data_IF_492307181723
#
_entry.id   IF_492307181723
#
_cell.length_a   1.000
_cell.length_b   1.000
_cell.length_c   1.000
_cell.angle_alpha   90.00
_cell.angle_beta   90.00
_cell.angle_gamma   90.00
#
_symmetry.space_group_name_H-M   'P 1'
#
loop_
_entity.id
_entity.type
_entity.pdbx_description
1 polymer ?
#
# COMPACT_ATOMS: atom_id res chain seq x y z
N UNK A 1 55.39 -58.55 18.35
CA UNK A 1 53.67 -58.38 18.40
C UNK A 1 53.08 -57.20 18.27
N UNK A 2 52.34 -56.15 17.12
CA UNK A 2 51.37 -55.51 17.42
C UNK A 2 51.52 -54.15 17.92
N UNK A 3 51.15 -52.98 17.57
CA UNK A 3 50.79 -51.96 18.08
C UNK A 3 50.57 -50.83 18.04
N UNK A 4 50.29 -49.47 17.00
CA UNK A 4 50.90 -47.99 17.26
C UNK A 4 50.22 -47.72 18.53
N UNK A 5 50.81 -46.23 18.90
CA UNK A 5 50.24 -44.98 18.86
C UNK A 5 50.64 -44.67 20.28
N UNK A 6 51.29 -43.40 19.89
CA UNK A 6 50.87 -42.22 20.63
C UNK A 6 51.58 -41.31 20.90
N UNK A 7 51.59 -39.60 20.11
CA UNK A 7 52.06 -38.40 20.79
C UNK A 7 53.02 -37.52 20.69
N UNK A 8 53.22 -36.70 20.30
CA UNK A 8 54.04 -35.09 20.46
C UNK A 8 54.53 -35.38 19.33
N UNK A 9 55.09 -33.58 18.83
CA UNK A 9 55.46 -32.36 18.90
C UNK A 9 55.43 -31.68 17.88
N UNK A 10 54.68 -30.55 17.36
CA UNK A 10 55.05 -29.75 16.31
C UNK A 10 54.13 -28.28 17.06
N UNK A 11 54.99 -27.51 17.36
CA UNK A 11 55.03 -26.09 17.78
C UNK A 11 55.82 -25.04 16.81
N UNK A 12 55.36 -24.21 16.23
CA UNK A 12 55.91 -23.39 15.17
C UNK A 12 55.61 -22.12 14.68
N UNK A 13 56.34 -21.10 15.46
CA UNK A 13 56.03 -19.65 16.21
C UNK A 13 55.18 -18.69 14.83
N UNK A 14 54.56 -18.22 15.50
CA UNK A 14 54.25 -16.73 14.60
C UNK A 14 54.97 -15.42 14.25
N UNK A 15 55.25 -15.26 13.25
CA UNK A 15 55.93 -14.09 13.03
C UNK A 15 54.91 -13.56 12.20
N UNK A 16 54.17 -12.07 12.28
CA UNK A 16 53.55 -11.00 10.99
C UNK A 16 53.84 -9.64 11.36
N UNK A 17 54.77 -8.76 10.77
CA UNK A 17 54.95 -7.26 10.56
C UNK A 17 54.60 -6.34 10.85
N UNK A 18 54.90 -5.56 11.42
CA UNK A 18 54.25 -4.14 11.49
C UNK A 18 54.56 -3.17 11.09
N UNK A 19 53.94 -2.52 9.42
CA UNK A 19 54.50 -1.56 9.14
C UNK A 19 53.69 -0.22 9.37
N UNK A 20 54.51 1.01 9.85
CA UNK A 20 53.82 2.31 10.23
C UNK A 20 53.83 3.17 9.34
N UNK A 21 52.89 3.61 8.88
CA UNK A 21 52.85 5.40 7.89
C UNK A 21 51.77 6.50 8.65
N UNK A 22 52.59 7.29 9.34
CA UNK A 22 51.77 8.52 9.48
C UNK A 22 51.08 9.13 8.58
N UNK A 23 49.75 9.91 8.55
CA UNK A 23 49.40 10.46 8.24
C UNK A 23 48.28 11.40 9.02
N UNK A 24 48.27 12.85 8.72
CA UNK A 24 47.67 13.62 9.97
C UNK A 24 45.80 12.97 9.56
N UNK A 25 45.15 13.21 10.81
CA UNK A 25 44.14 13.96 11.91
C UNK A 25 43.28 14.55 10.76
N UNK A 26 42.40 14.66 10.02
CA UNK A 26 41.66 15.65 9.34
C UNK A 26 39.86 14.61 9.86
N UNK A 27 39.66 15.34 10.83
CA UNK A 27 38.06 15.09 11.47
C UNK A 27 37.38 15.83 10.46
N UNK A 28 36.66 15.30 9.83
CA UNK A 28 35.13 15.36 8.90
C UNK A 28 34.16 13.71 8.80
N UNK A 29 32.97 14.62 9.18
CA UNK A 29 32.05 13.82 9.51
C UNK A 29 31.66 12.38 8.09
N UNK A 30 31.76 11.14 8.12
CA UNK A 30 31.11 10.43 7.37
C UNK A 30 29.74 10.40 7.47
N UNK A 31 28.99 10.87 7.28
CA UNK A 31 27.85 10.33 6.40
C UNK A 31 28.06 9.52 5.05
N UNK A 32 27.58 8.17 5.42
CA UNK A 32 28.02 6.88 5.01
C UNK A 32 26.58 7.51 3.55
N UNK A 33 26.69 8.32 2.96
CA UNK A 33 25.96 8.33 1.13
C UNK A 33 26.17 6.88 0.54
N UNK A 34 25.45 6.15 0.57
CA UNK A 34 25.34 5.41 -0.15
C UNK A 34 25.35 5.73 -1.56
N UNK A 35 26.06 5.52 -2.81
CA UNK A 35 25.94 5.69 -4.07
C UNK A 35 24.38 5.22 -4.56
N UNK A 36 23.56 5.66 -4.84
CA UNK A 36 22.30 5.25 -5.78
C UNK A 36 22.96 5.12 -6.90
N UNK A 37 22.88 3.69 -7.80
CA UNK A 37 23.26 3.67 -9.12
C UNK A 37 22.47 4.56 -9.83
N UNK A 38 22.37 5.64 -10.26
CA UNK A 38 21.65 6.20 -10.93
C UNK A 38 22.30 5.64 -12.38
N UNK A 39 20.54 5.68 -13.37
CA UNK A 39 21.30 4.84 -14.51
C UNK A 39 21.60 6.01 -15.77
N UNK A 40 22.45 5.26 -16.08
CA UNK A 40 23.51 6.79 -17.41
C UNK A 40 22.40 7.26 -18.66
N UNK A 41 21.27 6.68 -18.55
CA UNK A 41 20.12 7.33 -19.09
C UNK A 41 18.99 7.90 -18.53
N UNK A 42 18.82 9.41 -18.54
CA UNK A 42 17.45 9.97 -18.01
C UNK A 42 16.19 9.98 -19.05
N UNK A 43 15.59 9.61 -18.06
CA UNK A 43 13.70 9.67 -18.35
C UNK A 43 13.67 11.13 -19.71
N UNK A 44 13.11 10.72 -20.73
CA UNK A 44 12.80 12.05 -21.68
C UNK A 44 11.62 12.87 -21.27
N UNK A 45 10.95 13.92 -21.71
CA UNK A 45 9.89 14.66 -21.50
C UNK A 45 9.08 13.87 -22.35
N UNK A 46 7.91 13.80 -22.17
CA UNK A 46 6.53 13.35 -23.02
C UNK A 46 6.47 14.26 -24.00
N UNK A 47 6.17 14.01 -25.11
CA UNK A 47 5.61 15.12 -26.47
C UNK A 47 4.05 15.02 -26.89
N UNK A 48 3.68 13.88 -27.26
CA UNK A 48 2.41 13.57 -27.42
C UNK A 48 1.80 12.11 -26.90
N UNK A 49 2.77 10.84 -28.10
CA UNK A 49 2.28 9.40 -27.34
C UNK A 49 3.52 9.09 -26.34
N UNK A 50 3.27 8.71 -25.38
CA UNK A 50 4.57 8.32 -24.45
C UNK A 50 4.17 7.25 -23.78
N UNK A 51 4.83 6.75 -23.02
CA UNK A 51 5.09 5.71 -21.57
C UNK A 51 4.36 6.45 -20.52
N UNK A 52 3.46 6.07 -19.87
CA UNK A 52 2.37 6.61 -18.58
C UNK A 52 2.28 5.51 -17.23
N UNK A 53 2.51 4.89 -17.67
CA UNK A 53 2.74 3.74 -16.11
C UNK A 53 3.49 2.32 -16.86
N UNK A 54 4.58 1.60 -15.60
CA UNK A 54 4.52 0.54 -16.14
C UNK A 54 4.71 -0.44 -15.45
N UNK A 55 4.38 -1.85 -15.29
CA UNK A 55 4.39 -3.11 -14.28
C UNK A 55 5.63 -3.98 -14.32
N UNK A 56 6.81 -3.73 -13.28
CA UNK A 56 7.88 -4.69 -13.72
C UNK A 56 8.16 -5.98 -12.87
N UNK A 57 7.15 -5.60 -11.77
CA UNK A 57 7.32 -6.50 -10.77
C UNK A 57 6.09 -6.81 -10.64
N UNK A 58 5.16 -7.83 -10.94
CA UNK A 58 3.91 -8.22 -10.98
C UNK A 58 4.12 -9.28 -10.02
N UNK A 59 2.55 -9.43 -9.37
CA UNK A 59 2.23 -10.44 -8.13
C UNK A 59 2.08 -11.95 -8.29
N UNK A 60 2.00 -11.58 -10.20
CA UNK A 60 1.55 -13.02 -10.78
C UNK A 60 2.91 -13.74 -11.43
N UNK A 61 3.17 -14.19 -12.67
CA UNK A 61 4.41 -14.12 -13.15
C UNK A 61 4.46 -13.17 -13.82
N UNK A 62 5.90 -12.89 -14.09
CA UNK A 62 6.05 -11.97 -15.09
C UNK A 62 5.55 -11.82 -16.79
N UNK A 63 5.21 -13.21 -16.85
CA UNK A 63 5.41 -13.54 -18.61
C UNK A 63 4.08 -13.97 -18.42
N UNK A 64 2.73 -13.66 -17.33
CA UNK A 64 1.52 -14.00 -17.02
C UNK A 64 0.71 -12.94 -17.79
N UNK A 65 -0.67 -13.58 -18.13
CA UNK A 65 -1.68 -12.30 -18.51
C UNK A 65 -1.68 -11.24 -17.62
N UNK A 66 -2.69 -9.81 -18.55
CA UNK A 66 -3.07 -9.44 -17.64
C UNK A 66 -4.31 -9.52 -17.02
N UNK A 67 -4.05 -9.12 -15.39
CA UNK A 67 -3.54 -8.06 -14.64
C UNK A 67 -1.92 -8.57 -14.44
N UNK A 68 -2.20 -9.79 -14.14
CA UNK A 68 -1.24 -10.33 -13.30
C UNK A 68 -0.03 -10.82 -13.81
N UNK A 69 0.64 -10.23 -14.72
CA UNK A 69 1.78 -10.39 -15.54
C UNK A 69 2.38 -8.58 -16.08
N UNK A 70 3.57 -8.58 -16.05
CA UNK A 70 4.43 -7.24 -16.79
C UNK A 70 3.08 -6.50 -17.79
N UNK A 71 3.27 -5.38 -17.70
CA UNK A 71 2.71 -4.59 -18.48
C UNK A 71 3.26 -2.78 -18.60
N UNK A 72 2.93 -2.55 -19.62
CA UNK A 72 3.54 -1.20 -20.26
C UNK A 72 1.89 -0.27 -20.82
N UNK A 73 1.75 0.96 -20.21
CA UNK A 73 0.54 1.46 -20.34
C UNK A 73 0.97 3.01 -21.19
N UNK A 74 0.63 2.84 -22.37
CA UNK A 74 0.93 4.35 -22.76
C UNK A 74 -0.38 5.36 -22.92
N UNK A 75 0.01 6.64 -23.38
CA UNK A 75 -0.86 7.82 -22.69
C UNK A 75 -0.92 8.33 -24.23
N UNK A 76 -1.75 8.80 -24.96
CA UNK A 76 -1.89 9.64 -25.71
C UNK A 76 -2.44 11.42 -25.08
N UNK A 77 -1.38 11.91 -24.96
CA UNK A 77 -1.56 13.17 -24.64
C UNK A 77 -1.86 14.57 -25.79
N UNK A 78 -1.87 13.85 -27.01
CA UNK A 78 -1.88 15.05 -28.13
C UNK A 78 -3.58 14.83 -28.15
N UNK A 79 -4.17 16.07 -29.34
CA UNK A 79 -5.06 16.22 -29.91
C UNK A 79 -5.59 15.53 -30.94
N UNK A 80 -4.83 14.53 -31.27
CA UNK A 80 -5.40 13.92 -32.43
C UNK A 80 -5.16 12.37 -31.93
N UNK A 81 -6.25 11.14 -32.82
CA UNK A 81 -5.90 10.03 -32.96
C UNK A 81 -4.26 9.76 -33.34
N UNK A 82 -4.10 8.81 -32.76
CA UNK A 82 -2.42 8.18 -33.63
C UNK A 82 -2.48 6.78 -33.54
N UNK A 83 -1.89 6.26 -34.98
CA UNK A 83 -2.31 4.90 -35.26
C UNK A 83 -0.68 4.19 -34.42
N UNK A 84 -0.40 3.03 -33.79
CA UNK A 84 1.14 2.44 -32.99
C UNK A 84 1.10 1.43 -34.04
N UNK A 85 0.34 1.70 -35.03
CA UNK A 85 0.91 0.53 -35.96
C UNK A 85 2.41 -0.01 -36.07
N UNK A 86 2.85 -1.06 -35.94
CA UNK A 86 4.55 -1.73 -36.25
C UNK A 86 5.10 -0.58 -34.64
N UNK A 87 4.50 -0.43 -34.06
CA UNK A 87 5.44 0.79 -32.43
C UNK A 87 5.69 -0.24 -31.69
N UNK A 88 6.89 -0.38 -30.93
CA UNK A 88 7.29 -1.25 -30.06
C UNK A 88 7.92 -0.89 -29.08
N UNK A 89 8.25 -1.69 -27.79
CA UNK A 89 8.92 -1.20 -26.39
C UNK A 89 10.21 -2.22 -27.19
N UNK A 90 11.03 -1.74 -26.54
CA UNK A 90 12.27 -1.91 -26.48
C UNK A 90 13.32 -1.93 -24.90
N UNK A 91 13.97 -2.94 -24.44
CA UNK A 91 14.60 -2.98 -23.12
C UNK A 91 16.33 -2.27 -23.57
N UNK A 92 16.97 -2.35 -22.68
CA UNK A 92 18.14 -2.19 -22.77
C UNK A 92 18.98 -4.00 -23.33
N UNK A 93 18.56 -4.51 -22.90
CA UNK A 93 18.89 -5.92 -23.29
C UNK A 93 18.66 -6.16 -24.79
N UNK A 94 17.73 -5.34 -25.46
CA UNK A 94 17.62 -5.30 -26.85
C UNK A 94 16.52 -6.40 -27.54
N UNK A 95 15.68 -6.72 -26.35
CA UNK A 95 13.85 -7.50 -25.85
C UNK A 95 12.94 -6.54 -26.89
N UNK A 96 12.49 -6.53 -27.80
CA UNK A 96 11.38 -6.01 -28.43
C UNK A 96 10.18 -6.48 -28.30
N UNK A 97 9.60 -5.80 -27.42
CA UNK A 97 7.76 -6.28 -27.74
C UNK A 97 6.94 -5.49 -28.94
N UNK A 98 6.20 -6.25 -29.61
CA UNK A 98 4.92 -5.69 -30.46
C UNK A 98 4.19 -4.63 -29.70
N UNK A 99 3.78 -3.55 -30.29
CA UNK A 99 2.09 -3.27 -30.22
C UNK A 99 1.16 -3.85 -30.79
N UNK A 100 0.76 -5.29 -30.87
CA UNK A 100 -0.03 -5.79 -31.50
C UNK A 100 -1.63 -6.28 -30.91
N UNK A 101 -2.44 -6.89 -31.77
CA UNK A 101 -3.77 -7.90 -31.33
C UNK A 101 -3.19 -8.66 -30.30
N UNK A 102 -1.90 -9.13 -30.14
CA UNK A 102 -1.89 -10.29 -28.89
C UNK A 102 -1.12 -9.74 -27.82
N UNK A 103 -0.55 -8.27 -27.77
CA UNK A 103 -0.27 -7.56 -26.67
C UNK A 103 -1.04 -6.46 -25.91
N UNK A 104 -2.30 -5.67 -27.01
CA UNK A 104 -2.69 -5.10 -26.73
C UNK A 104 -4.00 -5.19 -26.06
N UNK A 105 -3.80 -5.06 -24.76
CA UNK A 105 -5.58 -5.62 -23.90
C UNK A 105 -6.45 -4.83 -24.22
N UNK A 106 -7.35 -5.44 -24.79
CA UNK A 106 -9.29 -4.87 -25.66
C UNK A 106 -8.78 -4.59 -27.01
N UNK A 107 -7.90 -4.96 -27.62
CA UNK A 107 -7.49 -4.62 -29.05
C UNK A 107 -9.21 -4.70 -29.96
N UNK A 108 -9.80 -5.54 -29.64
CA UNK A 108 -10.92 -5.91 -30.22
C UNK A 108 -11.78 -4.88 -29.93
N UNK A 109 -11.83 -4.15 -28.79
CA UNK A 109 -12.83 -3.07 -28.75
C UNK A 109 -12.28 -1.44 -29.39
N UNK A 110 -11.02 -1.47 -29.96
CA UNK A 110 -10.79 -0.43 -30.61
C UNK A 110 -11.86 -0.16 -31.52
N UNK A 111 -11.94 1.00 -31.94
CA UNK A 111 -12.80 1.56 -32.66
C UNK A 111 -12.34 1.74 -33.98
N UNK A 112 -10.90 1.86 -34.05
CA UNK A 112 -10.49 1.40 -35.65
C UNK A 112 -8.74 0.63 -34.49
N UNK A 113 -8.62 -0.58 -35.65
CA UNK A 113 -7.14 -1.06 -34.99
C UNK A 113 -6.06 -0.38 -34.71
N UNK A 114 -5.03 -0.37 -34.20
CA UNK A 114 -3.88 0.24 -33.80
C UNK A 114 -4.02 1.96 -33.43
N UNK A 115 -5.25 2.06 -33.55
CA UNK A 115 -5.57 3.73 -33.21
C UNK A 115 -5.46 3.66 -31.53
N UNK A 116 -4.52 4.65 -31.37
CA UNK A 116 -4.87 5.10 -29.47
C UNK A 116 -5.75 6.99 -29.93
N UNK A 117 -6.79 7.21 -29.24
CA UNK A 117 -7.60 8.53 -29.40
C UNK A 117 -6.75 9.32 -28.89
N UNK A 118 -7.10 10.42 -28.83
CA UNK A 118 -6.63 11.64 -28.02
C UNK A 118 -7.13 11.66 -26.57
N UNK A 119 -6.52 12.01 -25.22
CA UNK A 119 -6.98 11.88 -24.40
C UNK A 119 -7.26 10.45 -23.75
N UNK A 120 -6.32 9.30 -24.33
CA UNK A 120 -6.96 8.11 -23.96
C UNK A 120 -5.73 6.83 -23.73
N UNK A 121 -5.70 5.93 -23.01
CA UNK A 121 -4.71 4.93 -22.82
C UNK A 121 -4.38 3.55 -23.34
N UNK A 122 -3.79 2.87 -23.53
CA UNK A 122 -3.18 1.83 -24.31
C UNK A 122 -2.58 0.74 -23.31
N UNK A 123 -2.81 -0.29 -22.44
CA UNK A 123 -2.21 -1.22 -21.97
C UNK A 123 -1.69 -2.36 -22.89
N UNK A 124 -0.46 -2.29 -23.01
CA UNK A 124 0.48 -3.48 -23.34
C UNK A 124 1.19 -3.86 -23.03
N UNK A 125 0.63 -5.45 -22.53
CA UNK A 125 0.97 -6.45 -21.78
C UNK A 125 1.72 -7.26 -22.33
N UNK A 126 2.41 -8.30 -21.44
CA UNK A 126 3.63 -9.30 -21.79
C UNK A 126 2.52 -10.41 -22.76
N UNK A 127 1.14 -10.91 -21.61
CA UNK A 127 0.18 -12.07 -21.78
C UNK A 127 0.92 -13.15 -22.40
N UNK A 128 1.85 -13.65 -21.84
CA UNK A 128 2.58 -15.18 -22.71
C UNK A 128 3.62 -15.16 -23.72
N UNK A 129 4.00 -13.82 -24.24
CA UNK A 129 4.47 -13.87 -25.95
C UNK A 129 6.23 -14.01 -25.44
N UNK A 130 6.48 -13.47 -24.19
CA UNK A 130 8.13 -13.58 -23.60
C UNK A 130 8.86 -12.53 -24.29
N UNK A 131 8.30 -11.29 -24.46
CA UNK A 131 9.05 -10.28 -25.08
C UNK A 131 9.02 -9.37 -24.58
N UNK A 132 7.91 -8.67 -23.92
CA UNK A 132 8.61 -7.98 -23.02
C UNK A 132 9.29 -8.54 -21.35
N UNK A 133 10.50 -7.80 -20.98
CA UNK A 133 11.50 -8.19 -20.58
C UNK A 133 11.97 -7.00 -19.21
N UNK A 134 10.76 -6.29 -18.67
CA UNK A 134 11.43 -5.82 -17.69
C UNK A 134 12.15 -5.88 -16.40
N UNK A 135 13.13 -5.90 -15.96
CA UNK A 135 14.08 -5.43 -14.77
C UNK A 135 13.65 -5.19 -13.34
N UNK A 136 13.09 -5.57 -12.37
CA UNK A 136 12.93 -5.50 -11.06
C UNK A 136 14.18 -4.92 -10.79
N UNK A 137 15.51 -4.80 -10.95
CA UNK A 137 16.31 -4.31 -10.24
C UNK A 137 16.28 -2.95 -10.86
N UNK A 138 15.70 -2.09 -12.01
CA UNK A 138 15.68 -0.94 -12.78
C UNK A 138 15.93 -1.09 -13.90
N UNK A 139 15.04 -0.16 -14.37
CA UNK A 139 14.65 -0.49 -15.90
C UNK A 139 14.93 0.56 -16.55
N UNK A 140 15.56 0.88 -18.57
CA UNK A 140 15.52 1.55 -18.79
C UNK A 140 14.92 1.19 -20.50
N UNK A 141 13.43 1.48 -20.66
CA UNK A 141 12.40 1.13 -21.36
C UNK A 141 12.31 2.58 -22.84
N UNK A 142 11.93 1.91 -24.02
CA UNK A 142 12.00 2.97 -25.38
C UNK A 142 11.07 2.27 -25.89
N UNK A 143 10.26 3.44 -25.93
CA UNK A 143 9.11 3.28 -26.74
C UNK A 143 9.74 3.84 -28.29
N UNK A 144 9.35 3.41 -29.32
CA UNK A 144 9.61 3.50 -30.95
C UNK A 144 8.66 3.55 -31.74
N UNK A 145 8.55 4.29 -32.59
CA UNK A 145 7.52 3.93 -33.85
C UNK A 145 7.98 3.21 -34.51
N UNK A 146 6.86 2.86 -35.69
CA UNK A 146 6.81 1.81 -36.83
C UNK A 146 8.68 2.19 -37.88
N UNK A 147 9.31 3.27 -37.48
CA UNK A 147 10.28 3.48 -38.44
C UNK A 147 11.95 3.35 -37.38
N UNK A 148 11.19 2.53 -36.24
CA UNK A 148 12.27 2.59 -35.73
C UNK A 148 12.95 3.60 -34.55
N UNK A 149 12.26 5.06 -35.23
CA UNK A 149 12.71 6.10 -34.34
C UNK A 149 12.46 6.04 -33.32
N UNK A 150 13.41 6.38 -31.89
CA UNK A 150 12.75 6.67 -30.32
C UNK A 150 11.95 7.40 -30.48
N UNK A 151 10.45 7.18 -29.54
CA UNK A 151 9.46 8.48 -29.29
C UNK A 151 9.65 8.84 -27.51
N UNK A 152 9.97 7.77 -26.70
CA UNK A 152 10.30 8.08 -25.16
C UNK A 152 11.08 6.84 -25.09
N UNK A 153 11.33 7.67 -23.53
CA UNK A 153 12.53 6.40 -22.88
C UNK A 153 12.29 6.99 -21.19
N UNK A 154 11.86 6.14 -20.91
CA UNK A 154 11.77 5.69 -19.18
C UNK A 154 12.94 5.14 -18.60
N UNK A 155 13.40 5.39 -17.53
CA UNK A 155 14.24 5.09 -16.37
C UNK A 155 13.69 4.79 -15.64
N UNK A 156 13.66 3.58 -14.25
CA UNK A 156 13.57 3.41 -13.09
C UNK A 156 14.47 2.56 -12.27
N UNK A 157 14.11 2.57 -10.81
CA UNK A 157 14.95 1.89 -9.97
C UNK A 157 14.50 0.81 -9.76
N UNK A 158 14.99 -0.11 -8.80
CA UNK A 158 14.46 -1.02 -8.10
C UNK A 158 12.03 -1.13 -8.11
N UNK A 159 12.14 -2.10 -8.66
CA UNK A 159 10.55 -2.53 -8.35
C UNK A 159 10.17 -3.01 -7.55
N UNK A 160 9.66 -2.65 -6.48
CA UNK A 160 8.37 -3.14 -5.36
C UNK A 160 7.56 -4.19 -6.42
N UNK A 161 7.13 -5.05 -5.03
CA UNK A 161 6.08 -6.55 -6.03
C UNK A 161 4.93 -5.84 -6.17
N UNK A 162 4.13 -5.78 -6.98
CA UNK A 162 2.84 -5.93 -7.21
C UNK A 162 2.24 -4.06 -7.58
N UNK A 163 3.28 -3.52 -7.18
CA UNK A 163 3.16 -1.64 -7.33
C UNK A 163 3.91 -1.55 -8.96
N UNK A 164 3.48 -0.41 -9.39
CA UNK A 164 3.83 -0.34 -10.94
C UNK A 164 4.89 1.32 -10.88
N UNK A 165 5.11 1.56 -11.68
CA UNK A 165 5.86 2.59 -12.01
C UNK A 165 5.50 3.70 -12.64
N UNK A 166 5.43 5.08 -12.01
CA UNK A 166 4.78 6.57 -12.78
C UNK A 166 5.85 7.59 -12.94
N UNK A 167 5.71 8.44 -14.14
CA UNK A 167 6.75 9.47 -14.10
C UNK A 167 6.88 10.20 -12.62
N UNK A 168 7.84 10.60 -12.53
CA UNK A 168 7.92 11.82 -11.30
C UNK A 168 7.35 13.27 -11.46
N UNK A 169 6.83 13.57 -10.83
CA UNK A 169 5.75 14.68 -10.91
C UNK A 169 6.78 15.57 -10.97
N UNK A 170 7.59 15.68 -10.10
CA UNK A 170 8.64 17.04 -9.78
C UNK A 170 9.63 16.73 -10.91
N UNK A 171 10.04 16.03 -11.64
CA UNK A 171 11.35 16.52 -13.07
C UNK A 171 10.56 15.19 -13.96
N UNK A 172 10.03 15.73 -14.84
CA UNK A 172 9.82 14.68 -15.78
C UNK A 172 10.99 13.87 -16.76
N UNK A 173 11.95 14.12 -16.54
CA UNK A 173 13.39 13.60 -16.14
C UNK A 173 14.02 12.71 -15.48
N UNK A 174 13.53 12.96 -14.39
CA UNK A 174 14.10 11.83 -13.14
C UNK A 174 13.24 10.61 -13.79
N UNK A 175 14.45 9.38 -12.67
CA UNK A 175 13.66 8.22 -12.54
C UNK A 175 12.46 7.99 -12.08
N UNK A 176 11.62 7.11 -13.02
CA UNK A 176 10.39 6.73 -12.31
C UNK A 176 10.26 6.31 -11.36
N UNK A 177 9.26 6.65 -10.14
CA UNK A 177 9.09 6.08 -8.62
C UNK A 177 7.23 5.57 -8.91
N UNK A 178 7.72 4.46 -8.25
CA UNK A 178 6.38 3.73 -7.57
C UNK A 178 5.60 4.24 -7.50
N UNK A 179 4.33 4.12 -8.04
CA UNK A 179 2.76 4.55 -7.80
C UNK A 179 2.58 4.41 -5.96
N UNK A 180 1.76 5.03 -6.05
CA UNK A 180 0.32 4.72 -4.92
C UNK A 180 -0.69 3.20 -5.12
N UNK A 181 -1.09 3.67 -6.34
CA UNK A 181 -1.77 2.97 -6.78
C UNK A 181 -1.64 2.55 -8.52
N UNK A 182 -2.17 0.77 -8.55
CA UNK A 182 -2.05 0.65 -10.30
C UNK A 182 -2.64 0.83 -11.00
N UNK A 183 -3.18 1.74 -12.16
CA UNK A 183 -4.17 2.59 -12.51
C UNK A 183 -4.35 2.22 -14.15
N UNK A 184 -4.23 0.65 -14.32
CA UNK A 184 -3.85 0.56 -15.95
C UNK A 184 -5.54 0.74 -16.27
N UNK A 185 -5.41 1.96 -17.18
CA UNK A 185 -6.78 2.32 -18.47
C UNK A 185 -6.87 3.89 -17.85
N UNK A 186 -6.33 4.75 -16.99
CA UNK A 186 -6.81 5.67 -15.97
C UNK A 186 -5.58 6.62 -16.10
N UNK A 187 -6.01 7.60 -15.41
CA UNK A 187 -4.87 8.91 -14.97
C UNK A 187 -4.18 8.14 -13.86
N UNK A 188 -2.79 8.18 -14.17
CA UNK A 188 -2.35 8.15 -12.43
C UNK A 188 -2.05 8.41 -11.54
N UNK A 189 -2.26 7.83 -10.04
CA UNK A 189 -2.48 8.06 -8.78
C UNK A 189 -0.69 8.32 -8.39
N UNK A 190 -1.46 10.39 -8.43
CA UNK A 190 0.61 10.79 -8.07
C UNK A 190 1.31 9.77 -7.36
N UNK A 191 2.26 9.48 -7.40
CA UNK A 191 3.22 8.96 -5.91
C UNK A 191 4.11 10.45 -5.92
N UNK A 192 3.93 10.78 -4.63
CA UNK A 192 5.15 11.99 -4.27
C UNK A 192 6.59 10.99 -4.02
N UNK A 193 7.64 11.16 -5.06
CA UNK A 193 8.75 10.71 -5.49
C UNK A 193 9.62 11.55 -3.82
N UNK A 194 9.96 10.55 -3.56
CA UNK A 194 10.63 11.08 -2.26
C UNK A 194 11.62 12.13 -1.84
N UNK A 195 11.82 13.37 -0.98
CA UNK A 195 12.77 14.21 -1.10
C UNK A 195 12.00 15.84 -0.84
N UNK A 196 11.30 16.03 -0.33
CA UNK A 196 10.96 17.04 0.67
C UNK A 196 9.70 17.03 0.96
N UNK A 197 9.67 17.13 2.77
CA UNK A 197 8.30 17.28 3.78
C UNK A 197 7.34 18.43 2.97
N UNK A 198 5.93 17.56 3.18
CA UNK A 198 4.89 17.95 3.83
C UNK A 198 4.20 19.54 3.15
N UNK A 199 4.11 18.97 1.78
CA UNK A 199 2.52 19.84 1.22
C UNK A 199 1.40 18.58 0.66
N UNK A 200 0.49 18.28 1.00
CA UNK A 200 -0.69 17.30 0.43
C UNK A 200 -0.84 18.31 -1.01
N UNK A 201 -1.01 17.43 -2.21
CA UNK A 201 -2.23 18.00 -3.06
C UNK A 201 -2.89 19.53 -3.01
N UNK A 202 -2.48 20.13 -3.82
CA UNK A 202 -3.19 21.24 -4.21
C UNK A 202 -4.55 21.72 -3.70
N UNK A 203 -5.42 20.01 -4.03
CA UNK A 203 -6.64 19.73 -3.76
C UNK A 203 -7.27 18.74 -2.45
N UNK A 204 -5.98 17.96 -2.03
CA UNK A 204 -5.68 16.94 -0.61
C UNK A 204 -5.97 18.09 0.26
N UNK A 205 -6.31 17.44 1.45
CA UNK A 205 -5.97 18.07 3.02
C UNK A 205 -6.32 17.13 3.26
N UNK A 206 -4.42 16.72 4.25
CA UNK A 206 -4.45 16.12 4.76
C UNK A 206 -5.04 16.38 6.52
N UNK A 207 -6.38 15.32 7.11
CA UNK A 207 -6.95 15.37 8.01
C UNK A 207 -6.49 14.67 9.26
N UNK A 208 -5.95 13.43 8.70
CA UNK A 208 -5.72 12.65 9.62
C UNK A 208 -4.18 12.29 9.81
N UNK A 209 -3.52 12.20 10.56
CA UNK A 209 -2.53 10.58 10.88
C UNK A 209 -2.39 9.03 11.53
N UNK A 210 -1.99 8.35 10.93
CA UNK A 210 -1.63 7.21 12.19
C UNK A 210 -0.55 6.76 12.38
N UNK A 211 -0.10 6.00 13.39
CA UNK A 211 1.03 5.81 14.04
C UNK A 211 2.20 5.04 12.93
N UNK A 212 3.23 4.65 13.35
CA UNK A 212 3.81 3.80 12.91
C UNK A 212 3.16 2.56 11.98
N UNK A 213 3.85 2.22 10.88
CA UNK A 213 2.92 0.75 10.12
C UNK A 213 1.99 0.64 10.51
N UNK A 214 0.79 1.67 11.27
CA UNK A 214 -0.39 0.97 11.08
C UNK A 214 -0.93 1.34 9.58
N UNK A 215 -1.95 0.12 9.07
CA UNK A 215 -3.14 1.23 8.12
C UNK A 215 -4.38 1.54 8.46
N UNK A 216 -4.34 2.26 7.57
CA UNK A 216 -6.21 3.12 7.93
C UNK A 216 -7.28 2.21 7.52
N UNK A 217 -8.10 1.71 8.17
CA UNK A 217 -9.03 0.66 7.99
C UNK A 217 -10.48 1.27 8.28
N UNK A 218 -11.34 0.53 8.07
CA UNK A 218 -12.99 0.63 8.41
C UNK A 218 -13.24 1.54 8.58
N UNK A 219 -12.92 2.59 7.64
CA UNK A 219 -13.37 4.28 7.33
C UNK A 219 -15.11 4.10 6.86
N UNK A 220 -16.01 4.81 8.24
CA UNK A 220 -17.41 4.39 7.83
C UNK A 220 -18.12 5.87 8.95
N UNK A 221 -18.50 7.04 8.09
CA UNK A 221 -19.52 8.00 8.34
C UNK A 221 -21.03 7.05 8.91
N UNK A 222 -21.59 7.19 9.81
CA UNK A 222 -22.62 7.11 10.12
C UNK A 222 -23.43 7.92 10.08
N UNK A 223 -24.69 7.84 10.01
CA UNK A 223 -26.39 8.76 9.67
C UNK A 223 -25.98 10.51 10.25
N UNK A 224 -25.28 10.36 11.95
CA UNK A 224 -25.27 11.02 12.96
C UNK A 224 -23.70 11.75 12.52
N UNK A 225 -23.05 11.58 11.44
CA UNK A 225 -21.93 12.40 11.03
C UNK A 225 -20.45 11.88 12.25
N UNK A 226 -20.82 10.70 12.75
CA UNK A 226 -19.36 9.85 13.46
C UNK A 226 -18.88 9.09 12.50
N UNK A 227 -17.73 9.61 12.12
CA UNK A 227 -16.32 8.89 11.43
C UNK A 227 -16.01 7.55 12.54
N UNK A 228 -16.24 6.76 11.99
CA UNK A 228 -15.60 5.59 12.83
C UNK A 228 -14.30 5.06 11.78
N UNK A 229 -13.09 4.47 12.13
CA UNK A 229 -11.76 4.46 11.68
C UNK A 229 -11.05 3.76 12.83
N UNK A 230 -9.89 2.50 12.13
CA UNK A 230 -9.17 2.20 12.92
C UNK A 230 -8.03 2.35 12.68
N UNK A 231 -6.69 1.86 13.93
CA UNK A 231 -5.34 1.90 13.28
C UNK A 231 -5.41 0.31 13.11
N UNK A 232 -4.68 -0.43 12.18
CA UNK A 232 -4.16 -1.66 12.39
C UNK A 232 -3.34 -2.22 11.92
N UNK A 233 -2.78 -2.79 12.35
CA UNK A 233 -1.24 -3.72 12.31
C UNK A 233 -0.13 -2.34 13.13
N UNK A 234 -0.67 -1.05 13.78
CA UNK A 234 1.07 -0.06 14.38
C UNK A 234 2.33 -1.21 14.83
N UNK A 235 3.11 -0.13 14.65
CA UNK A 235 4.37 -0.83 15.53
C UNK A 235 3.84 -1.23 17.32
N UNK A 236 3.65 -2.23 17.30
CA UNK A 236 3.35 -2.66 19.15
C UNK A 236 3.72 -1.58 20.13
N UNK A 237 5.22 -1.84 20.07
CA UNK A 237 5.99 -1.01 20.61
C UNK A 237 5.70 0.50 21.28
N UNK A 238 4.59 1.20 20.44
CA UNK A 238 4.27 1.43 21.02
C UNK A 238 2.57 2.01 21.25
N UNK A 239 1.90 1.49 20.32
CA UNK A 239 0.68 1.41 20.23
C UNK A 239 -0.23 0.07 19.90
N UNK A 240 -1.14 -0.32 20.69
CA UNK A 240 -2.26 -1.51 20.39
C UNK A 240 -3.16 -1.17 19.20
N UNK A 241 -3.02 -2.04 18.59
CA UNK A 241 -4.08 -1.83 17.42
C UNK A 241 -5.70 -1.18 18.06
N UNK A 242 -6.33 -0.18 17.53
CA UNK A 242 -7.32 0.47 18.10
C UNK A 242 -8.66 0.73 17.43
N UNK A 243 -9.75 0.13 17.86
CA UNK A 243 -10.81 0.17 17.12
C UNK A 243 -11.35 1.82 17.75
N UNK A 244 -11.71 2.83 16.72
CA UNK A 244 -11.81 4.20 17.09
C UNK A 244 -12.92 4.46 16.52
N UNK A 245 -13.52 5.80 16.94
CA UNK A 245 -14.20 7.32 16.24
C UNK A 245 -13.71 8.45 16.40
N UNK A 246 -14.21 9.47 15.49
CA UNK A 246 -13.72 10.97 15.56
C UNK A 246 -14.62 11.80 15.83
N UNK A 247 -14.36 12.21 16.99
CA UNK A 247 -15.75 12.81 17.92
C UNK A 247 -15.50 14.36 17.57
N UNK A 248 -16.66 15.26 18.62
CA UNK A 248 -16.64 16.55 18.28
C UNK A 248 -16.52 17.40 16.89
N UNK A 249 -17.15 16.45 15.77
CA UNK A 249 -17.09 16.74 14.61
C UNK A 249 -18.50 16.27 14.24
N UNK A 250 -19.21 16.99 12.97
CA UNK A 250 -20.32 16.17 12.50
C UNK A 250 -19.83 16.42 10.63
N UNK A 251 -19.40 14.78 10.82
CA UNK A 251 -18.96 14.40 9.21
C UNK A 251 -19.53 14.59 7.93
N UNK A 252 -21.03 14.55 8.50
CA UNK A 252 -21.81 14.56 7.01
C UNK A 252 -22.09 16.41 7.14
N UNK A 253 -21.43 17.17 7.37
CA UNK A 253 -21.60 18.51 7.36
C UNK A 253 -20.41 19.53 7.78
N UNK A 254 -19.73 19.09 6.82
CA UNK A 254 -17.92 19.61 6.86
C UNK A 254 -17.83 21.25 6.62
N UNK A 255 -17.15 22.24 7.18
CA UNK A 255 -17.22 23.64 6.90
C UNK A 255 -16.32 23.13 5.19
N UNK A 256 -16.52 24.52 4.61
CA UNK A 256 -15.98 24.58 3.11
C UNK A 256 -14.65 24.60 3.32
N UNK A 257 -13.77 24.98 4.23
CA UNK A 257 -12.42 24.21 4.68
C UNK A 257 -11.90 23.74 6.17
N UNK A 258 -11.19 23.03 5.93
CA UNK A 258 -10.47 22.13 7.16
C UNK A 258 -9.47 22.53 7.01
N UNK A 259 -9.03 23.14 8.45
CA UNK A 259 -7.10 23.08 8.54
C UNK A 259 -5.97 21.86 8.20
N UNK A 260 -5.10 22.00 7.40
CA UNK A 260 -4.39 20.82 7.00
C UNK A 260 -3.84 20.01 8.12
N UNK A 261 -3.18 18.93 8.32
CA UNK A 261 -2.63 18.49 9.59
C UNK A 261 -0.95 18.23 8.92
N UNK A 262 -0.04 18.86 9.80
CA UNK A 262 0.77 19.14 9.42
C UNK A 262 1.76 17.47 9.47
N UNK A 263 2.92 17.13 8.97
CA UNK A 263 3.51 16.05 8.83
C UNK A 263 4.01 15.46 10.34
N UNK A 264 3.78 14.29 11.05
CA UNK A 264 4.70 14.22 12.38
C UNK A 264 6.13 14.40 12.54
N UNK A 265 6.62 15.52 12.96
CA UNK A 265 7.75 16.38 13.10
C UNK A 265 8.55 15.48 14.38
N UNK A 266 8.27 14.82 15.45
CA UNK A 266 9.23 13.73 16.28
C UNK A 266 8.25 12.15 16.57
N UNK A 267 8.81 11.49 17.31
CA UNK A 267 8.54 10.35 17.58
C UNK A 267 7.04 10.19 18.05
N UNK A 268 7.07 10.74 18.86
CA UNK A 268 5.65 11.01 19.64
C UNK A 268 4.08 11.16 18.35
N UNK A 269 4.46 12.17 17.66
CA UNK A 269 3.51 12.73 16.99
C UNK A 269 3.67 11.26 15.98
N UNK A 270 4.82 11.12 15.50
CA UNK A 270 4.78 9.48 14.83
C UNK A 270 4.37 8.18 15.41
N UNK A 271 4.29 8.15 16.66
CA UNK A 271 3.55 6.94 17.26
C UNK A 271 1.77 7.20 18.41
N UNK A 272 1.26 8.25 17.58
CA UNK A 272 0.23 8.74 17.74
C UNK A 272 -0.83 9.09 16.72
N UNK A 273 -2.35 8.87 16.69
CA UNK A 273 -3.41 9.52 16.01
C UNK A 273 -3.47 10.67 16.04
N UNK A 274 -3.36 11.40 14.81
CA UNK A 274 -3.57 12.66 15.25
C UNK A 274 -4.80 13.11 13.91
N UNK A 275 -4.79 14.16 14.26
CA UNK A 275 -6.44 14.86 13.22
C UNK A 275 -6.11 16.52 13.56
N UNK A 276 -6.48 16.90 12.73
CA UNK A 276 -6.04 18.71 12.63
C UNK A 276 -7.90 18.61 12.71
N UNK A 277 -8.84 18.41 12.78
CA UNK A 277 -10.48 18.51 12.70
C UNK A 277 -11.18 17.41 13.84
N UNK A 278 -11.48 17.39 14.88
CA UNK A 278 -12.01 16.56 15.76
C UNK A 278 -11.00 16.42 16.66
N UNK A 279 -11.23 15.07 16.97
CA UNK A 279 -10.10 14.50 18.65
C UNK A 279 -10.93 12.64 18.12
N UNK A 280 -10.32 12.17 17.97
CA UNK A 280 -9.87 10.78 18.18
C UNK A 280 -10.42 10.48 19.45
N UNK A 281 -10.97 9.16 19.58
CA UNK A 281 -11.74 8.07 20.32
C UNK A 281 -11.30 7.06 20.48
N UNK A 282 -10.53 6.41 21.36
CA UNK A 282 -10.37 4.81 21.57
C UNK A 282 -11.66 4.38 21.56
N UNK A 283 -12.25 3.68 21.63
CA UNK A 283 -13.45 2.90 21.70
C UNK A 283 -12.92 1.52 22.72
N UNK A 284 -12.03 0.41 21.82
CA UNK A 284 -11.86 -0.49 22.34
C UNK A 284 -10.31 -1.12 21.65
N UNK A 285 -9.05 -1.70 21.93
CA UNK A 285 -7.82 -1.89 21.68
C UNK A 285 -7.91 -3.56 21.65
N UNK A 286 -6.82 -3.93 21.04
CA UNK A 286 -6.74 -5.19 20.87
C UNK A 286 -6.14 -5.31 22.32
N UNK A 287 -6.90 -6.90 22.72
CA UNK A 287 -5.82 -7.25 24.01
C UNK A 287 -7.20 -6.85 25.36
N UNK A 288 -8.11 -5.76 24.94
CA UNK A 288 -9.24 -5.39 25.73
C UNK A 288 -9.65 -6.40 26.35
N UNK A 289 -10.06 -6.70 27.84
CA UNK A 289 -11.06 -7.28 27.89
C UNK A 289 -12.54 -6.87 27.89
N UNK A 290 -13.08 -7.95 27.83
CA UNK A 290 -14.73 -7.46 27.13
C UNK A 290 -15.73 -7.91 28.20
N UNK A 291 -16.58 -7.70 27.98
CA UNK A 291 -17.48 -7.64 29.19
C UNK A 291 -18.25 -8.97 29.31
N UNK A 292 -18.49 -9.48 28.45
CA UNK A 292 -19.12 -11.07 28.54
C UNK A 292 -17.89 -12.07 28.24
N UNK A 293 -16.50 -11.78 28.44
CA UNK A 293 -15.33 -12.63 28.64
C UNK A 293 -14.26 -12.20 27.33
N UNK A 294 -13.40 -13.09 27.54
CA UNK A 294 -11.98 -12.75 26.35
C UNK A 294 -11.70 -11.64 26.33
N UNK A 295 -11.40 -11.08 25.08
CA UNK A 295 -10.46 -9.93 24.96
C UNK A 295 -10.65 -9.66 23.66
N UNK A 296 -10.96 -7.58 23.32
CA UNK A 296 -11.14 -7.37 22.02
C UNK A 296 -9.80 -8.02 20.89
N UNK A 297 -9.96 -8.44 19.61
CA UNK A 297 -9.33 -9.21 18.49
C UNK A 297 -8.89 -10.94 19.14
N UNK A 298 -9.36 -11.51 20.24
CA UNK A 298 -9.37 -12.61 20.81
C UNK A 298 -10.06 -13.42 19.77
N UNK A 299 -9.06 -14.39 18.93
CA UNK A 299 -9.30 -15.70 18.50
C UNK A 299 -9.42 -17.01 19.11
N UNK A 300 -10.67 -17.76 19.12
CA UNK A 300 -10.91 -18.98 19.86
C UNK A 300 -11.05 -20.10 19.32
N UNK A 301 -10.20 -21.35 19.97
CA UNK A 301 -10.59 -22.80 18.99
C UNK A 301 -11.62 -22.91 19.07
N UNK A 302 -12.52 -23.14 18.59
CA UNK A 302 -13.76 -23.97 18.37
C UNK A 302 -14.36 -25.56 19.37
N UNK A 303 -12.84 -25.87 19.54
CA UNK A 303 -12.99 -27.65 20.16
C UNK A 303 -12.94 -27.49 21.62
N UNK A 304 -12.24 -26.20 22.27
CA UNK A 304 -12.09 -26.83 23.73
C UNK A 304 -12.32 -24.64 23.78
N UNK A 305 -12.43 -23.98 23.46
CA UNK A 305 -12.72 -22.48 23.77
C UNK A 305 -10.87 -22.09 24.15
N UNK A 306 -10.15 -22.44 24.25
CA UNK A 306 -8.83 -21.66 24.41
C UNK A 306 -8.64 -20.81 23.09
N UNK A 307 -7.80 -19.43 23.95
CA UNK A 307 -7.47 -18.61 23.18
C UNK A 307 -6.30 -19.05 22.51
N UNK A 308 -6.54 -19.30 20.67
CA UNK A 308 -5.09 -19.31 19.94
C UNK A 308 -3.82 -18.02 19.70
N UNK A 309 -5.18 -16.74 19.32
CA UNK A 309 -3.85 -15.64 19.56
C UNK A 309 -4.96 -14.31 19.89
N UNK A 310 -4.30 -13.20 19.32
CA UNK A 310 -5.17 -11.77 19.60
C UNK A 310 -4.88 -11.40 18.63
N UNK A 311 -5.39 -10.71 17.48
CA UNK A 311 -5.52 -10.40 16.20
C UNK A 311 -5.34 -8.56 16.33
N UNK A 312 -4.07 -7.47 15.37
CA UNK A 312 -4.07 -6.65 15.63
C UNK A 312 -4.17 -6.22 14.31
N UNK A 313 -5.78 -6.72 13.78
CA UNK A 313 -5.85 -6.47 12.08
C UNK A 313 -7.54 -5.76 12.63
N UNK A 314 -7.93 -5.25 13.03
CA UNK A 314 -9.29 -4.75 13.23
C UNK A 314 -9.60 -3.81 11.83
N UNK A 315 -10.62 -4.66 10.89
CA UNK A 315 -10.78 -3.88 9.18
C UNK A 315 -11.98 -3.34 9.80
N UNK A 316 -13.30 -3.78 8.90
CA UNK A 316 -14.37 -3.48 8.20
C UNK A 316 -14.91 -3.03 9.67
N UNK A 317 -15.79 -1.61 10.18
CA UNK A 317 -16.86 -1.72 11.06
C UNK A 317 -18.02 -1.21 10.16
N UNK A 318 -18.92 -1.60 10.80
CA UNK A 318 -20.64 -1.41 10.91
C UNK A 318 -21.41 -1.12 12.17
N UNK A 319 -22.09 0.00 12.12
CA UNK A 319 -22.49 0.68 13.33
C UNK A 319 -24.34 0.22 13.10
N UNK A 320 -24.78 -0.48 14.17
CA UNK A 320 -26.11 -1.04 14.06
C UNK A 320 -26.64 -0.07 15.21
N UNK A 321 -27.57 0.96 14.92
CA UNK A 321 -28.37 1.71 15.97
C UNK A 321 -29.81 0.62 16.86
N UNK A 322 -29.73 1.48 17.93
CA UNK A 322 -30.67 0.72 18.66
C UNK A 322 -31.90 1.56 19.30
N UNK A 323 -30.94 2.78 18.88
CA UNK A 323 -32.40 3.95 18.73
C UNK A 323 -32.70 4.66 17.82
N UNK A 324 -33.73 5.52 17.40
CA UNK A 324 -33.96 5.99 15.91
C UNK A 324 -32.86 7.19 16.04
N UNK A 325 -32.43 7.67 17.27
CA UNK A 325 -31.37 9.13 17.32
C UNK A 325 -30.17 8.45 16.99
N UNK A 326 -29.66 7.10 17.08
CA UNK A 326 -28.60 6.86 16.19
C UNK A 326 -27.67 7.05 17.54
N UNK A 327 -27.92 6.79 18.63
CA UNK A 327 -27.15 7.76 20.06
C UNK A 327 -26.86 6.28 21.02
N UNK A 328 -27.57 5.19 20.64
CA UNK A 328 -26.92 4.13 21.15
C UNK A 328 -26.74 2.99 20.24
N UNK A 329 -25.86 1.71 19.87
CA UNK A 329 -25.75 0.82 18.92
C UNK A 329 -24.87 -0.49 18.91
N UNK A 330 -24.96 -1.46 18.62
CA UNK A 330 -23.61 -2.21 18.31
C UNK A 330 -22.72 -1.90 17.32
N UNK A 331 -21.69 -1.60 17.43
CA UNK A 331 -20.33 -1.27 16.70
C UNK A 331 -19.80 -3.38 16.70
N UNK A 332 -19.48 -3.68 15.15
CA UNK A 332 -19.07 -4.69 15.11
C UNK A 332 -17.80 -4.51 14.32
N UNK A 333 -16.83 -5.10 14.51
CA UNK A 333 -15.65 -4.69 14.02
C UNK A 333 -15.05 -6.20 13.16
N UNK A 334 -14.66 -5.94 12.18
CA UNK A 334 -13.91 -7.40 11.39
C UNK A 334 -12.83 -7.52 12.19
N UNK A 335 -11.59 -8.66 12.43
CA UNK A 335 -10.38 -8.84 12.37
C UNK A 335 -9.98 -9.79 11.89
N UNK A 336 -9.13 -8.77 10.86
CA UNK A 336 -8.58 -9.53 9.30
C UNK A 336 -7.62 -10.49 9.78
N UNK A 337 -7.44 -11.88 9.97
CA UNK A 337 -6.83 -12.34 9.62
C UNK A 337 -6.74 -14.43 9.49
N UNK A 338 -6.22 -15.02 10.06
CA UNK A 338 -6.06 -16.43 9.82
C UNK A 338 -5.87 -18.04 10.73
N UNK A 339 -7.28 -17.58 11.47
CA UNK A 339 -8.26 -17.59 11.15
C UNK A 339 -8.77 -15.98 11.21
N UNK A 340 -10.12 -15.31 11.08
CA UNK A 340 -10.53 -14.38 11.45
C UNK A 340 -11.63 -14.10 12.50
N UNK A 341 -11.80 -13.09 12.82
CA UNK A 341 -12.57 -12.70 14.43
C UNK A 341 -13.68 -11.82 13.73
N UNK A 342 -14.79 -11.83 14.91
CA UNK A 342 -15.71 -10.02 14.39
C UNK A 342 -16.00 -9.80 16.08
N UNK A 343 -15.56 -8.67 16.65
CA UNK A 343 -15.85 -8.07 17.97
C UNK A 343 -17.32 -7.53 17.74
N UNK A 344 -17.94 -7.05 18.82
CA UNK A 344 -19.60 -7.10 18.80
C UNK A 344 -18.99 -6.09 20.26
N UNK A 345 -19.62 -4.53 20.08
CA UNK A 345 -19.53 -4.02 21.26
C UNK A 345 -20.79 -2.88 21.89
N UNK A 346 -21.27 -2.91 22.51
CA UNK A 346 -22.19 -1.62 22.82
C UNK A 346 -22.27 -0.46 23.14
N UNK A 347 -21.73 0.56 22.36
CA UNK A 347 -21.87 1.87 22.49
C UNK A 347 -23.16 2.92 22.74
N UNK A 348 -22.50 3.79 23.47
CA UNK A 348 -24.00 4.88 23.68
C UNK A 348 -22.91 6.34 23.85
N UNK A 349 -23.90 7.50 22.89
CA UNK A 349 -23.46 8.83 23.30
C UNK A 349 -23.56 9.43 24.84
N UNK A 350 -22.80 9.71 25.73
CA UNK A 350 -22.87 10.23 26.82
C UNK A 350 -22.63 12.20 26.20
N UNK A 351 -23.89 12.19 25.90
CA UNK A 351 -23.51 14.32 25.73
C UNK A 351 -23.12 15.13 26.77
N UNK A 352 -22.69 14.47 27.86
CA UNK A 352 -22.45 15.62 29.32
C UNK A 352 -21.21 15.35 29.21
N UNK A 353 -20.36 14.21 28.67
CA UNK A 353 -18.44 13.92 28.14
C UNK A 353 -18.55 14.39 27.14
N UNK A 354 -19.39 14.40 26.03
CA UNK A 354 -18.98 14.63 24.52
C UNK A 354 -17.95 13.28 24.65
N UNK A 355 -18.12 11.98 24.50
CA UNK A 355 -18.02 10.57 23.77
C UNK A 355 -18.90 9.71 24.34
N UNK A 356 -18.27 8.63 23.64
CA UNK A 356 -18.76 7.22 23.63
C UNK A 356 -18.44 6.70 24.80
N UNK A 357 -19.65 5.80 25.66
CA UNK A 357 -19.33 4.86 26.80
C UNK A 357 -19.37 3.80 26.14
N UNK A 358 -18.27 3.01 26.02
CA UNK A 358 -18.62 1.27 25.91
C UNK A 358 -19.20 0.52 27.20
N UNK A 359 -20.50 0.30 26.62
CA UNK A 359 -21.37 -0.66 27.75
C UNK A 359 -21.33 -1.79 27.96
N UNK A 360 -20.36 -2.45 26.58
CA UNK A 360 -19.94 -4.14 27.05
C UNK A 360 -19.91 -4.84 25.34
N UNK A 361 -19.10 -5.84 25.65
CA UNK A 361 -18.64 -6.31 24.47
C UNK A 361 -18.67 -7.79 24.35
N UNK A 362 -17.96 -8.73 23.28
CA UNK A 362 -17.75 -9.90 23.24
C UNK A 362 -17.33 -10.42 21.78
N UNK A 363 -16.56 -11.40 21.70
CA UNK A 363 -16.21 -11.90 20.47
C UNK A 363 -17.25 -12.54 19.65
N UNK A 364 -17.82 -12.33 18.45
CA UNK A 364 -18.55 -13.43 18.02
C UNK A 364 -18.90 -14.95 17.65
N UNK A 365 -19.00 -15.94 17.67
CA UNK A 365 -18.81 -17.26 17.72
C UNK A 365 -19.36 -17.26 16.34
N UNK A 366 -18.13 -18.07 15.86
CA UNK A 366 -18.36 -18.34 14.17
C UNK A 366 -18.22 -19.57 13.98
N UNK A 367 -18.52 -20.30 15.24
CA UNK A 367 -18.60 -22.42 14.57
C UNK A 367 -19.24 -22.70 13.62
N UNK A 368 -21.00 -22.00 13.89
CA UNK A 368 -21.63 -22.38 13.35
C UNK A 368 -21.40 -22.56 11.24
N UNK A 369 -20.81 -21.47 11.21
CA UNK A 369 -20.18 -21.11 9.58
C UNK A 369 -18.58 -22.08 9.60
N UNK A 370 -18.07 -22.56 10.65
CA UNK A 370 -16.71 -23.00 10.89
C UNK A 370 -15.62 -21.84 10.72
N UNK A 371 -15.84 -21.19 11.05
CA UNK A 371 -14.71 -19.90 11.46
C UNK A 371 -14.80 -18.37 9.96
N UNK A 372 -14.50 -17.28 10.29
CA UNK A 372 -14.14 -17.12 8.92
C UNK A 372 -12.61 -16.78 8.83
N UNK A 373 -12.57 -16.33 7.34
CA UNK A 373 -10.70 -16.19 7.34
C UNK A 373 -10.83 -15.42 6.44
N UNK A 374 -9.50 -14.07 6.57
CA UNK A 374 -9.55 -12.79 6.38
C UNK A 374 -10.74 -11.72 5.94
N UNK A 375 -11.18 -11.79 6.81
CA UNK A 375 -12.36 -10.75 6.94
C UNK A 375 -11.97 -9.15 6.85
N UNK A 376 -11.70 -9.00 5.39
CA UNK A 376 -11.27 -7.61 5.48
C UNK A 376 -12.60 -6.60 5.30
N UNK A 377 -13.10 -6.81 4.16
CA UNK A 377 -13.93 -5.56 4.47
C UNK A 377 -15.59 -5.71 4.40
N UNK A 378 -17.10 -5.02 3.81
CA UNK A 378 -17.83 -5.42 4.15
C UNK A 378 -18.87 -4.25 4.09
N UNK A 379 -20.28 -4.34 4.22
CA UNK A 379 -21.27 -3.62 3.92
C UNK A 379 -22.42 -3.77 4.90
N UNK A 380 -23.37 -2.75 5.18
CA UNK A 380 -24.52 -2.74 5.82
C UNK A 380 -25.78 -3.15 4.93
N UNK A 381 -26.30 -4.42 4.69
CA UNK A 381 -27.58 -4.64 3.97
C UNK A 381 -28.74 -3.59 4.33
N UNK A 382 -29.81 -3.10 3.37
CA UNK A 382 -30.71 -2.64 3.30
C UNK A 382 -31.54 -2.95 4.91
N UNK A 383 -32.14 -3.91 5.22
CA UNK A 383 -32.48 -4.49 7.00
C UNK A 383 -31.84 -4.32 7.94
N UNK A 384 -30.22 -3.53 7.85
CA UNK A 384 -30.08 -2.72 8.84
C UNK A 384 -28.97 -4.76 9.39
N UNK A 385 -28.21 -5.44 8.49
CA UNK A 385 -27.34 -6.49 9.20
C UNK A 385 -26.26 -6.18 8.42
N UNK A 386 -24.91 -6.13 9.19
CA UNK A 386 -23.68 -6.21 8.95
C UNK A 386 -23.25 -7.52 8.30
N UNK A 387 -22.64 -7.36 6.60
CA UNK A 387 -22.36 -8.31 6.14
C UNK A 387 -20.66 -8.06 5.72
N UNK A 388 -19.76 -9.21 6.74
CA UNK A 388 -18.18 -9.33 6.31
C UNK A 388 -17.94 -9.74 4.91
N UNK A 389 -16.71 -9.79 4.26
CA UNK A 389 -16.00 -10.15 3.29
C UNK A 389 -15.10 -10.96 3.36
N UNK A 390 -14.85 -12.25 3.17
CA UNK A 390 -13.48 -12.97 3.03
C UNK A 390 -12.79 -12.37 2.01
N UNK A 391 -11.42 -11.48 2.05
CA UNK A 391 -10.77 -11.99 1.54
C UNK A 391 -9.37 -13.19 1.01
N UNK A 392 -8.93 -12.98 -0.09
CA UNK A 392 -7.78 -13.95 -0.38
C UNK A 392 -6.28 -13.42 -0.10
#
# INVERSE_FOLDING_TARGET
MSGRSRRAAAALSLAILVLTSLSPVLIDGLSETTPSKDSSSRSTACSAVCINEMMPNADGLDQGVFPNGEWVELYNSGSVDVSLENWTLEDVGGWIHPLDSGTWVGFDQLTAPYVLSAGTYAVIAENEFGTLRLNNAGETLHLKNAGGGLVHTVTSGEASNGVSKIPNPSDATADWIDSEENTPGAENSEATGGGEEGSTPISLTRIMTMPFDAEVTGMYVDANGNFFVNAMHPDDSYMDATVGVVKSVDWNNLPDSIPELALPADIAERTSIRLSYGQYQHLIQNGDALSEGGVAGGIYSADDGELLFVSERPDFNAFVPLNPQGTRGYLYTTWEDRPAGISQILIEWNSAASSWDVLGGMMRDLSAVNGGWVLCFGTMSPWGTPLASEEL
#
